data_IF_288856366695
#
_entry.id   IF_288856366695
#
_cell.length_a   1.000
_cell.length_b   1.000
_cell.length_c   1.000
_cell.angle_alpha   90.00
_cell.angle_beta   90.00
_cell.angle_gamma   90.00
#
_symmetry.space_group_name_H-M   'P 1'
#
loop_
_entity.id
_entity.type
_entity.pdbx_description
1 polymer ?
#
# COMPACT_ATOMS: atom_id res chain seq x y z
N UNK A 1 -5.20 -14.92 7.17
CA UNK A 1 -5.81 -13.72 5.94
C UNK A 1 -5.89 -12.26 6.94
N UNK A 2 -4.95 -12.06 7.51
CA UNK A 2 -4.92 -10.77 8.40
C UNK A 2 -5.41 -9.35 7.83
N UNK A 3 -5.04 -9.08 7.03
CA UNK A 3 -4.96 -7.42 6.27
C UNK A 3 -6.18 -7.53 5.79
N UNK A 4 -7.35 -8.19 4.70
CA UNK A 4 -8.96 -8.70 4.68
C UNK A 4 -9.47 -7.97 6.17
N UNK A 5 -9.29 -8.37 7.28
CA UNK A 5 -10.09 -7.60 8.29
C UNK A 5 -9.44 -6.21 8.44
N UNK A 6 -8.39 -5.47 7.99
CA UNK A 6 -8.52 -4.17 8.84
C UNK A 6 -9.14 -3.72 7.75
N UNK A 7 -9.26 -3.73 6.48
CA UNK A 7 -10.22 -2.78 5.44
C UNK A 7 -11.89 -2.79 6.31
N UNK A 8 -12.44 -3.68 7.10
CA UNK A 8 -14.00 -3.55 7.73
C UNK A 8 -14.12 -2.13 9.11
N UNK A 9 -12.66 -2.20 9.38
CA UNK A 9 -12.94 -0.76 10.72
C UNK A 9 -12.57 0.72 10.14
N UNK A 10 -13.35 1.59 9.60
CA UNK A 10 -13.09 3.15 8.98
C UNK A 10 -12.57 3.87 10.30
N UNK A 11 -12.49 3.70 11.63
CA UNK A 11 -11.70 4.78 12.63
C UNK A 11 -10.18 4.20 12.72
N UNK A 12 -9.78 3.07 12.35
CA UNK A 12 -8.64 2.66 12.72
C UNK A 12 -7.45 1.81 11.87
N UNK A 13 -8.48 1.89 10.71
CA UNK A 13 -7.86 0.88 9.31
C UNK A 13 -6.46 1.56 9.31
N UNK A 14 -5.84 2.31 9.38
CA UNK A 14 -4.63 2.99 9.31
C UNK A 14 -3.44 2.51 10.30
N UNK A 15 -3.81 2.42 11.93
CA UNK A 15 -3.25 1.93 12.45
C UNK A 15 -3.15 0.02 12.33
N UNK A 16 -4.38 -0.37 12.27
CA UNK A 16 -4.18 -1.85 11.87
C UNK A 16 -3.30 -2.09 10.76
N UNK A 17 -3.40 -1.45 9.61
CA UNK A 17 -2.52 -1.59 7.99
C UNK A 17 -1.17 -1.19 9.00
N UNK A 18 -0.38 -0.18 10.12
CA UNK A 18 0.63 -0.22 10.10
C UNK A 18 0.97 -1.38 11.34
N UNK A 19 -0.02 -2.03 11.60
CA UNK A 19 0.90 -3.24 12.76
C UNK A 19 0.96 -4.64 11.52
N UNK A 20 0.30 -4.48 10.88
CA UNK A 20 0.71 -5.38 9.43
C UNK A 20 2.33 -5.30 8.57
N UNK A 21 2.76 -4.09 9.14
CA UNK A 21 4.42 -4.34 8.51
C UNK A 21 5.04 -4.79 8.76
N UNK A 22 6.26 -5.02 8.03
CA UNK A 22 7.72 -5.62 8.44
C UNK A 22 8.39 -4.82 9.33
N UNK A 23 8.33 -4.96 10.84
CA UNK A 23 8.93 -4.19 11.47
C UNK A 23 10.50 -3.70 11.08
N UNK A 24 11.35 -4.75 10.16
CA UNK A 24 12.43 -3.53 9.44
C UNK A 24 12.26 -2.88 8.36
N UNK A 25 10.83 -2.41 8.17
CA UNK A 25 10.24 -1.07 6.95
C UNK A 25 10.33 0.16 8.22
N UNK A 26 11.20 0.50 8.11
CA UNK A 26 11.89 1.69 8.66
C UNK A 26 11.22 3.05 8.15
N UNK A 27 11.22 3.02 6.77
CA UNK A 27 11.20 4.22 5.94
C UNK A 27 10.18 3.61 5.02
N UNK A 28 8.95 4.78 4.93
CA UNK A 28 8.24 4.51 3.82
C UNK A 28 6.71 6.07 4.22
N UNK A 29 6.19 5.60 2.76
CA UNK A 29 5.35 6.76 2.89
C UNK A 29 4.04 5.77 2.92
N UNK A 30 3.32 7.03 3.95
CA UNK A 30 1.79 6.80 4.27
C UNK A 30 1.07 6.16 2.96
N UNK A 31 0.72 7.15 2.23
CA UNK A 31 0.23 6.57 1.10
C UNK A 31 0.14 5.40 -0.03
N UNK A 32 1.59 5.44 -0.10
CA UNK A 32 2.40 4.52 -0.61
C UNK A 32 2.05 3.30 -0.20
N UNK A 33 2.15 3.12 1.31
CA UNK A 33 1.70 2.06 2.09
C UNK A 33 0.31 1.64 1.72
N UNK A 34 -0.71 2.58 1.98
CA UNK A 34 -2.28 2.62 1.67
C UNK A 34 -2.50 1.93 0.30
N UNK A 35 -2.27 2.38 -0.51
CA UNK A 35 -2.12 1.97 -1.97
C UNK A 35 -1.69 0.57 -1.87
N UNK A 36 -0.64 0.17 -1.43
CA UNK A 36 -0.06 -0.94 -1.74
C UNK A 36 -0.99 -2.10 -1.04
N UNK A 37 -1.61 -1.68 0.24
CA UNK A 37 -2.51 -2.59 0.76
C UNK A 37 -3.59 -2.83 -0.01
N UNK A 38 -4.15 -1.29 -0.31
CA UNK A 38 -5.40 -1.70 -1.05
C UNK A 38 -4.95 -2.35 -3.12
N UNK A 39 -4.15 -2.30 -3.47
CA UNK A 39 -3.68 -3.33 -4.47
C UNK A 39 -4.03 -4.69 -3.74
N UNK A 40 -3.33 -5.12 -3.32
CA UNK A 40 -3.29 -6.13 -2.36
C UNK A 40 -4.52 -6.95 -1.98
N UNK A 41 -5.28 -6.00 -1.53
CA UNK A 41 -6.62 -5.94 -1.12
C UNK A 41 -7.48 -6.74 -2.13
N UNK A 42 -7.94 -5.94 -3.47
CA UNK A 42 -8.24 -6.57 -4.60
C UNK A 42 -7.25 -7.73 -5.31
N UNK A 43 -6.08 -8.04 -5.50
CA UNK A 43 -5.29 -8.76 -5.66
C UNK A 43 -6.02 -10.26 -5.30
N UNK A 44 -6.53 -10.34 -3.62
CA UNK A 44 -6.95 -11.50 -3.27
C UNK A 44 -8.46 -11.56 -2.45
N UNK A 45 -9.35 -10.62 -4.15
CA UNK A 45 -10.62 -10.93 -3.70
C UNK A 45 -11.36 -12.24 -3.80
N UNK A 46 -12.37 -12.43 -2.84
CA UNK A 46 -12.77 -14.10 -3.00
C UNK A 46 -13.79 -14.18 -4.85
N UNK A 47 -13.89 -13.21 -4.85
CA UNK A 47 -14.60 -12.61 -6.30
C UNK A 47 -13.57 -12.93 -7.64
N UNK A 48 -13.12 -13.99 -8.03
CA UNK A 48 -12.42 -13.67 -9.10
C UNK A 48 -12.56 -12.87 -10.14
N UNK A 49 -13.73 -12.54 -10.94
CA UNK A 49 -14.20 -11.14 -11.37
C UNK A 49 -13.42 -10.04 -10.95
N UNK A 50 -13.38 -9.84 -9.68
CA UNK A 50 -12.81 -8.11 -8.86
C UNK A 50 -11.53 -8.34 -8.93
N UNK A 51 -10.88 -9.10 -9.21
CA UNK A 51 -9.40 -9.16 -9.27
C UNK A 51 -8.95 -8.91 -10.34
N UNK A 52 -7.70 -7.56 -10.05
CA UNK A 52 -6.93 -7.10 -11.56
C UNK A 52 -6.48 -7.92 -12.64
N UNK A 53 -6.72 -8.01 -13.49
CA UNK A 53 -5.69 -8.51 -14.24
C UNK A 53 -4.18 -8.16 -14.11
N UNK A 54 -3.15 -8.76 -14.43
CA UNK A 54 -1.41 -8.59 -14.64
C UNK A 54 -1.33 -7.38 -14.96
N UNK A 55 -1.69 -6.82 -16.21
CA UNK A 55 -1.43 -5.46 -16.31
C UNK A 55 -1.99 -3.92 -15.85
N UNK A 56 -3.35 -4.64 -15.39
CA UNK A 56 -3.34 -3.46 -13.79
C UNK A 56 -2.92 -2.97 -12.68
N UNK A 57 -2.61 -4.84 -12.77
CA UNK A 57 -1.56 -5.13 -11.14
C UNK A 57 0.01 -4.15 -11.49
N UNK A 58 0.50 -4.46 -12.96
CA UNK A 58 1.93 -3.72 -13.18
C UNK A 58 1.76 -2.14 -13.35
N UNK A 59 0.53 -1.96 -13.58
CA UNK A 59 -0.09 0.06 -13.73
C UNK A 59 0.52 0.57 -12.76
N UNK A 60 -0.65 -0.55 -11.71
CA UNK A 60 -0.90 0.24 -9.77
C UNK A 60 0.80 0.19 -9.25
N UNK A 61 1.49 -0.74 -9.30
CA UNK A 61 2.68 -0.96 -9.03
C UNK A 61 3.57 0.38 -9.39
N UNK A 62 3.60 0.73 -11.13
CA UNK A 62 4.69 1.25 -11.31
C UNK A 62 3.52 2.99 -10.83
N UNK A 63 2.82 3.42 -10.16
CA UNK A 63 2.36 4.75 -9.98
C UNK A 63 2.68 4.33 -8.32
N UNK A 64 2.84 3.61 -7.57
CA UNK A 64 3.09 3.13 -6.59
C UNK A 64 4.56 3.64 -6.13
N UNK A 65 5.43 3.11 -6.97
CA UNK A 65 6.75 3.57 -6.90
C UNK A 65 7.46 4.69 -7.60
N UNK A 66 6.27 5.37 -8.44
CA UNK A 66 7.45 6.74 -8.44
C UNK A 66 6.72 7.70 -7.64
N UNK A 67 5.54 7.56 -7.12
CA UNK A 67 4.99 8.43 -5.42
C UNK A 67 6.03 8.13 -4.39
N UNK A 68 6.25 6.85 -3.98
CA UNK A 68 7.64 6.19 -3.13
C UNK A 68 8.71 7.29 -3.93
N UNK A 69 9.27 7.04 -4.66
CA UNK A 69 10.55 7.69 -5.31
C UNK A 69 10.52 8.92 -4.90
N UNK A 70 9.43 9.71 -5.19
CA UNK A 70 9.03 11.37 -5.16
C UNK A 70 8.77 11.48 -3.60
N UNK A 71 8.46 11.02 -2.91
CA UNK A 71 8.61 11.31 -1.57
C UNK A 71 10.10 11.11 -1.05
N UNK A 72 10.77 9.96 -1.51
CA UNK A 72 12.34 9.64 -0.71
C UNK A 72 13.02 11.60 -1.48
N UNK A 73 12.92 11.75 -2.54
CA UNK A 73 13.43 12.92 -2.60
C UNK A 73 12.99 13.87 -1.98
N UNK A 74 11.77 14.14 -2.03
CA UNK A 74 11.52 15.46 -1.09
C UNK A 74 12.14 15.15 0.20
N UNK A 75 12.43 14.45 1.15
CA UNK A 75 13.06 14.01 2.10
C UNK A 75 14.34 14.09 2.37
N UNK A 76 14.95 13.76 1.45
CA UNK A 76 16.48 14.07 1.24
C UNK A 76 16.66 15.72 0.78
N UNK A 77 15.43 16.57 0.18
CA UNK A 77 15.57 17.97 0.13
C UNK A 77 15.21 18.89 1.63
N UNK A 78 14.52 18.23 2.62
CA UNK A 78 14.60 18.86 3.76
C UNK A 78 15.58 18.35 4.74
N UNK A 79 16.71 17.85 4.40
CA UNK A 79 17.72 16.85 5.33
C UNK A 79 19.07 18.03 5.16
N UNK A 80 18.86 19.08 4.20
CA UNK A 80 20.13 19.37 3.72
C UNK A 80 20.20 20.77 3.95
#
# INVERSE_FOLDING_TARGET
MQMLAVFNDTEDFMAKLTECLDPNLTRYHKDSMLQMALLSKDCVDENWQRRPDMSNAAIRLSHILISSKEWEKMECCHNL
#
